data_IF_875428033924
#
_entry.id   IF_875428033924
#
_cell.length_a   1.000
_cell.length_b   1.000
_cell.length_c   1.000
_cell.angle_alpha   90.00
_cell.angle_beta   90.00
_cell.angle_gamma   90.00
#
_symmetry.space_group_name_H-M   'P 1'
#
loop_
_entity.id
_entity.type
_entity.pdbx_description
1 polymer ?
#
# COMPACT_ATOMS: atom_id res chain seq x y z
N UNK A 1 -39.65 -34.32 57.99
CA UNK A 1 -39.16 -35.86 57.38
C UNK A 1 -38.13 -35.13 56.30
N UNK A 2 -36.99 -35.94 56.60
CA UNK A 2 -35.90 -35.77 55.44
C UNK A 2 -35.14 -34.52 54.52
N UNK A 3 -34.27 -34.11 54.68
CA UNK A 3 -32.93 -34.63 54.39
C UNK A 3 -33.19 -34.14 52.72
N UNK A 4 -32.27 -33.30 51.80
CA UNK A 4 -30.79 -33.41 52.00
C UNK A 4 -30.27 -31.87 51.87
N UNK A 5 -29.27 -31.56 51.75
CA UNK A 5 -28.01 -31.52 51.84
C UNK A 5 -27.56 -31.41 50.41
N UNK A 6 -26.40 -30.43 49.99
CA UNK A 6 -25.53 -29.85 49.78
C UNK A 6 -24.66 -30.51 48.83
N UNK A 7 -24.01 -30.53 47.73
CA UNK A 7 -22.80 -30.77 47.06
C UNK A 7 -21.98 -29.73 45.84
N UNK A 8 -21.21 -28.92 46.49
CA UNK A 8 -20.47 -28.25 46.15
C UNK A 8 -19.45 -29.38 45.99
N UNK A 9 -19.33 -28.95 44.76
CA UNK A 9 -17.46 -29.67 43.67
C UNK A 9 -16.92 -28.28 42.90
N UNK A 10 -15.79 -27.48 42.90
CA UNK A 10 -14.78 -28.33 43.81
C UNK A 10 -13.64 -28.32 42.38
N UNK A 11 -12.98 -27.01 42.45
CA UNK A 11 -11.60 -27.45 41.46
C UNK A 11 -11.46 -28.24 40.05
N UNK A 12 -10.89 -27.09 38.93
CA UNK A 12 -9.39 -27.49 38.35
C UNK A 12 -9.31 -26.04 37.46
N UNK A 13 -8.39 -25.28 38.37
CA UNK A 13 -7.80 -24.25 36.75
C UNK A 13 -6.53 -25.19 36.55
N UNK A 14 -6.89 -25.61 35.27
CA UNK A 14 -5.75 -25.98 34.43
C UNK A 14 -4.87 -25.17 33.42
N UNK A 15 -3.78 -24.61 34.41
CA UNK A 15 -2.96 -23.29 34.01
C UNK A 15 -2.14 -24.60 32.68
N UNK A 16 -2.31 -24.21 31.71
CA UNK A 16 -1.65 -24.55 30.21
C UNK A 16 -0.78 -23.44 30.41
N UNK A 17 0.82 -23.23 30.11
CA UNK A 17 1.49 -22.61 29.46
C UNK A 17 1.58 -21.76 28.64
N UNK A 18 1.55 -20.79 28.33
CA UNK A 18 1.56 -19.41 27.02
C UNK A 18 3.39 -19.82 26.21
N UNK A 19 3.83 -20.65 25.83
CA UNK A 19 5.26 -20.85 25.00
C UNK A 19 4.89 -19.88 24.01
N UNK A 20 5.34 -18.59 24.70
CA UNK A 20 6.07 -17.51 23.44
C UNK A 20 7.10 -17.96 22.85
N UNK A 21 7.15 -18.62 21.30
CA UNK A 21 7.93 -18.58 20.83
C UNK A 21 8.22 -17.68 20.02
N UNK A 22 9.20 -16.75 19.91
CA UNK A 22 9.63 -15.41 19.70
C UNK A 22 10.21 -15.42 18.03
N UNK A 23 10.48 -14.01 17.76
CA UNK A 23 10.46 -13.91 16.39
C UNK A 23 12.45 -14.02 16.06
N UNK A 24 12.42 -15.32 15.52
CA UNK A 24 13.82 -15.93 15.17
C UNK A 24 14.27 -14.37 13.82
N UNK A 25 14.57 -13.65 14.79
CA UNK A 25 15.88 -12.60 14.10
C UNK A 25 16.82 -13.55 13.57
N UNK A 26 16.82 -13.78 11.87
CA UNK A 26 18.08 -14.27 11.30
C UNK A 26 18.33 -13.12 10.54
N UNK A 27 19.30 -12.62 10.94
CA UNK A 27 20.25 -11.96 10.48
C UNK A 27 21.25 -12.39 9.11
N UNK A 28 21.37 -11.40 7.87
CA UNK A 28 22.66 -11.38 7.11
C UNK A 28 22.96 -12.96 6.65
N UNK A 29 23.47 -13.39 5.55
CA UNK A 29 24.70 -12.63 4.47
C UNK A 29 24.99 -13.12 3.17
N UNK A 30 25.32 -12.47 2.19
CA UNK A 30 26.11 -12.92 1.35
C UNK A 30 25.94 -13.57 0.34
N UNK A 31 25.60 -13.80 -0.84
CA UNK A 31 26.99 -13.33 -2.18
C UNK A 31 25.90 -12.91 -3.40
N UNK A 32 26.36 -12.09 -4.05
CA UNK A 32 27.25 -11.59 -4.86
C UNK A 32 27.03 -12.26 -6.41
N UNK A 33 26.71 -11.75 -7.38
CA UNK A 33 27.12 -11.76 -8.90
C UNK A 33 26.59 -10.79 -9.40
N UNK A 34 28.36 -10.06 -9.80
CA UNK A 34 28.44 -8.52 -10.89
C UNK A 34 28.32 -9.00 -12.05
N UNK A 35 27.20 -8.14 -12.72
CA UNK A 35 27.84 -7.71 -13.93
C UNK A 35 27.84 -6.02 -14.17
N UNK A 36 29.11 -5.51 -13.92
CA UNK A 36 29.43 -4.42 -14.62
C UNK A 36 28.61 -4.04 -15.86
N UNK A 37 28.14 -3.04 -16.05
CA UNK A 37 28.08 -1.75 -16.84
C UNK A 37 27.82 -0.75 -16.77
N UNK A 38 28.49 0.65 -16.83
CA UNK A 38 28.73 2.11 -16.06
C UNK A 38 27.70 2.39 -16.33
N UNK A 39 26.56 2.93 -15.51
CA UNK A 39 26.04 3.86 -15.13
C UNK A 39 26.73 5.35 -14.67
N UNK A 40 27.10 5.79 -14.74
CA UNK A 40 27.61 7.28 -14.20
C UNK A 40 26.42 8.26 -13.34
N UNK A 41 26.29 7.68 -11.90
CA UNK A 41 25.32 8.55 -11.05
C UNK A 41 26.22 10.21 -10.91
N UNK A 42 25.56 10.81 -11.12
CA UNK A 42 25.87 11.98 -10.71
C UNK A 42 24.85 12.49 -9.25
N UNK A 43 25.21 12.15 -8.42
CA UNK A 43 24.37 12.60 -6.95
C UNK A 43 24.46 13.68 -6.87
N UNK A 44 23.25 14.45 -6.93
CA UNK A 44 23.09 15.85 -6.66
C UNK A 44 21.48 15.70 -5.46
N UNK A 45 21.62 15.31 -4.21
CA UNK A 45 20.80 15.48 -3.55
C UNK A 45 20.71 17.26 -3.19
N UNK A 46 19.06 17.74 -4.08
CA UNK A 46 18.14 18.72 -4.15
C UNK A 46 17.60 18.90 -2.74
N UNK A 47 17.63 19.01 -1.90
CA UNK A 47 17.49 19.00 -0.47
C UNK A 47 16.71 20.88 -0.50
N UNK A 48 15.62 21.55 -0.45
CA UNK A 48 14.96 22.22 0.04
C UNK A 48 15.19 23.47 -0.71
N UNK A 49 14.39 24.53 -1.13
CA UNK A 49 13.73 25.64 -1.01
C UNK A 49 14.86 26.43 -0.64
N UNK A 50 15.25 27.34 -1.60
CA UNK A 50 15.11 28.94 -1.23
C UNK A 50 14.62 29.42 -2.70
N UNK A 51 13.98 29.93 -2.57
CA UNK A 51 13.64 31.24 -3.77
C UNK A 51 14.17 32.44 -3.55
N UNK A 52 15.75 32.36 -4.68
CA UNK A 52 16.22 33.11 -4.93
C UNK A 52 15.89 33.91 -6.42
N UNK A 53 14.89 34.54 -6.06
CA UNK A 53 14.46 35.56 -7.49
C UNK A 53 15.93 36.06 -8.12
N UNK A 54 16.99 35.34 -8.88
CA UNK A 54 17.85 36.26 -9.51
C UNK A 54 17.18 36.36 -10.83
N UNK A 55 16.44 37.61 -10.81
CA UNK A 55 16.13 38.61 -12.20
C UNK A 55 17.65 38.21 -13.05
N UNK A 56 17.91 37.64 -13.61
CA UNK A 56 18.87 37.84 -14.92
C UNK A 56 18.21 38.80 -15.87
N UNK A 57 18.70 39.94 -15.39
CA UNK A 57 18.68 40.98 -16.27
C UNK A 57 19.65 40.89 -17.46
N UNK A 58 19.16 40.47 -18.41
CA UNK A 58 19.89 40.76 -19.74
C UNK A 58 20.10 41.74 -19.94
N UNK A 59 21.02 42.52 -19.35
CA UNK A 59 21.58 44.14 -20.03
C UNK A 59 22.78 44.24 -20.99
N UNK A 60 22.23 43.49 -22.21
CA UNK A 60 23.50 44.15 -23.08
C UNK A 60 23.40 45.18 -23.28
N UNK A 61 23.80 45.96 -22.73
CA UNK A 61 24.77 47.56 -23.65
C UNK A 61 26.39 47.08 -23.91
N UNK A 62 25.87 46.55 -25.06
CA UNK A 62 27.55 46.64 -26.36
C UNK A 62 27.32 47.26 -27.33
N UNK A 63 27.77 48.72 -27.32
CA UNK A 63 28.19 49.14 -28.10
C UNK A 63 29.36 48.79 -29.11
N UNK A 64 29.07 47.91 -29.93
CA UNK A 64 30.73 46.97 -30.31
C UNK A 64 30.79 47.53 -31.23
N UNK A 65 32.10 48.61 -31.74
CA UNK A 65 32.48 49.36 -33.49
C UNK A 65 32.27 48.21 -34.21
N UNK A 66 31.72 48.01 -35.18
CA UNK A 66 31.84 46.81 -36.08
C UNK A 66 33.42 47.69 -37.12
N UNK A 67 34.76 46.00 -36.65
CA UNK A 67 35.49 46.67 -37.84
C UNK A 67 34.98 45.27 -38.50
N UNK A 68 35.48 45.28 -39.90
CA UNK A 68 34.75 44.49 -41.12
C UNK A 68 36.52 43.79 -41.29
N UNK A 69 36.82 42.51 -40.28
CA UNK A 69 37.86 42.24 -40.63
C UNK A 69 38.28 40.66 -40.49
N UNK A 70 37.61 39.43 -41.24
CA UNK A 70 38.11 38.31 -41.40
C UNK A 70 37.09 37.52 -42.54
N UNK A 71 37.19 38.03 -43.80
CA UNK A 71 36.81 37.23 -44.78
C UNK A 71 37.31 35.88 -44.57
N UNK A 72 37.19 34.88 -44.17
CA UNK A 72 37.02 33.58 -44.16
C UNK A 72 35.23 32.77 -44.65
N UNK A 73 35.05 33.04 -45.47
CA UNK A 73 33.83 31.81 -46.15
C UNK A 73 34.25 30.75 -45.55
N UNK A 74 33.33 30.07 -45.47
CA UNK A 74 33.34 28.29 -45.03
C UNK A 74 33.45 27.98 -43.57
N UNK A 75 32.93 28.53 -42.64
CA UNK A 75 32.69 28.46 -41.22
C UNK A 75 31.19 28.10 -40.95
N UNK A 76 30.81 28.89 -41.21
CA UNK A 76 28.71 29.34 -40.62
C UNK A 76 28.00 28.37 -41.03
N UNK A 77 28.56 27.04 -41.90
CA UNK A 77 27.50 26.51 -42.34
C UNK A 77 28.03 24.98 -41.78
N UNK A 78 29.15 24.91 -41.31
CA UNK A 78 29.32 24.05 -40.62
C UNK A 78 29.15 23.77 -38.96
N UNK A 79 28.76 25.23 -38.48
CA UNK A 79 28.75 25.37 -36.96
C UNK A 79 26.30 25.19 -36.90
N UNK A 80 26.48 25.59 -38.39
CA UNK A 80 24.34 25.43 -38.67
C UNK A 80 24.06 23.78 -38.67
N UNK A 81 25.40 23.12 -39.08
CA UNK A 81 25.00 21.77 -38.88
C UNK A 81 25.27 21.43 -38.09
N UNK A 82 26.28 21.44 -37.18
CA UNK A 82 26.30 20.62 -35.67
C UNK A 82 25.51 21.42 -34.92
N UNK A 83 24.77 22.65 -34.97
CA UNK A 83 23.73 23.23 -33.81
C UNK A 83 22.52 22.46 -34.15
N UNK A 84 22.25 21.88 -35.40
CA UNK A 84 21.22 21.37 -35.88
C UNK A 84 21.21 20.11 -35.44
N UNK A 85 22.41 19.58 -35.74
CA UNK A 85 22.32 17.95 -34.77
C UNK A 85 22.34 17.75 -33.46
N UNK A 86 22.84 19.02 -32.88
CA UNK A 86 22.73 18.86 -31.32
C UNK A 86 21.19 19.17 -31.01
N UNK A 87 20.71 20.07 -31.84
CA UNK A 87 19.09 19.91 -31.10
C UNK A 87 18.34 18.65 -31.19
N UNK A 88 18.59 18.27 -32.68
CA UNK A 88 18.00 17.32 -32.70
C UNK A 88 17.87 16.41 -31.53
N UNK A 89 19.33 15.70 -31.74
CA UNK A 89 19.97 14.82 -29.74
C UNK A 89 19.53 15.29 -28.86
N UNK A 90 18.76 16.74 -28.58
CA UNK A 90 17.87 17.53 -27.43
C UNK A 90 16.82 16.85 -27.23
N UNK A 91 16.21 17.07 -28.31
CA UNK A 91 14.50 16.57 -28.69
C UNK A 91 14.32 15.44 -28.75
N UNK A 92 15.21 14.48 -28.86
CA UNK A 92 15.05 12.87 -28.75
C UNK A 92 15.39 12.48 -27.23
N UNK A 93 16.66 12.82 -26.69
CA UNK A 93 16.34 13.12 -25.03
C UNK A 93 15.37 13.31 -24.50
N UNK A 94 14.95 14.51 -24.50
CA UNK A 94 13.55 15.19 -23.90
C UNK A 94 12.44 14.32 -24.16
N UNK A 95 11.86 13.51 -25.45
CA UNK A 95 10.91 12.83 -26.00
C UNK A 95 11.28 10.92 -24.73
N UNK A 96 12.50 10.45 -24.94
CA UNK A 96 12.70 9.60 -23.98
C UNK A 96 12.60 9.61 -22.73
N UNK A 97 12.55 10.85 -22.43
CA UNK A 97 12.38 11.30 -20.96
C UNK A 97 11.42 11.24 -20.77
N UNK A 98 10.04 11.88 -21.16
CA UNK A 98 9.04 11.79 -20.97
C UNK A 98 8.17 10.46 -21.39
N UNK A 99 8.50 9.67 -22.12
CA UNK A 99 8.01 8.31 -21.52
C UNK A 99 8.57 7.36 -21.05
N UNK A 100 10.05 7.26 -20.59
CA UNK A 100 10.39 6.68 -19.09
C UNK A 100 9.63 7.50 -17.74
N UNK A 101 9.14 8.48 -18.00
CA UNK A 101 8.17 9.08 -16.43
C UNK A 101 6.92 8.78 -16.48
N UNK A 102 6.23 8.43 -17.77
CA UNK A 102 5.20 7.96 -17.87
C UNK A 102 4.91 6.14 -17.39
N UNK A 103 6.21 5.36 -18.37
CA UNK A 103 6.58 3.77 -17.73
C UNK A 103 6.56 4.07 -16.27
N UNK A 104 7.47 4.93 -15.16
CA UNK A 104 7.27 4.88 -14.12
C UNK A 104 6.47 5.25 -13.64
N UNK A 105 5.57 6.21 -13.34
CA UNK A 105 4.04 6.51 -13.11
C UNK A 105 3.07 5.66 -13.00
N UNK A 106 2.95 4.72 -14.07
CA UNK A 106 1.94 3.71 -14.14
C UNK A 106 2.69 2.71 -13.23
N UNK A 107 4.00 1.98 -13.64
CA UNK A 107 4.42 1.27 -12.33
C UNK A 107 4.04 1.70 -11.07
N UNK A 108 4.55 2.93 -10.87
CA UNK A 108 4.01 3.33 -9.39
C UNK A 108 2.69 2.73 -8.92
N UNK A 109 1.44 3.07 -9.89
CA UNK A 109 0.05 3.12 -9.94
C UNK A 109 -0.18 1.99 -9.76
N UNK A 110 0.45 0.56 -10.47
CA UNK A 110 -0.05 -0.77 -10.22
C UNK A 110 0.78 -1.11 -9.29
N UNK A 111 1.88 -1.11 -8.93
CA UNK A 111 2.22 -1.54 -7.55
C UNK A 111 1.71 -1.33 -6.59
N UNK A 112 1.01 0.31 -6.21
CA UNK A 112 0.06 0.41 -5.10
C UNK A 112 -1.55 -0.61 -5.07
N UNK A 113 -1.97 -0.54 -6.44
CA UNK A 113 -3.06 -1.73 -6.51
C UNK A 113 -2.79 -2.69 -6.29
N UNK A 114 -1.78 -3.39 -6.04
CA UNK A 114 -1.17 -5.03 -5.92
C UNK A 114 -0.70 -4.25 -4.52
N UNK A 115 -0.42 -3.52 -3.61
CA UNK A 115 0.25 -3.65 -2.55
C UNK A 115 -1.49 -3.83 -1.42
N UNK A 116 -2.49 -2.81 -1.83
CA UNK A 116 -4.19 -2.69 -1.72
C UNK A 116 -4.36 -4.33 -1.24
N UNK A 117 -4.53 -4.90 -2.77
CA UNK A 117 -4.72 -6.31 -2.93
C UNK A 117 -3.89 -7.23 -2.17
N UNK A 118 -2.68 -7.01 -2.09
CA UNK A 118 -2.39 -7.90 -1.35
C UNK A 118 -2.52 -7.55 0.19
N UNK A 119 -2.83 -6.81 0.91
CA UNK A 119 -3.45 -6.16 2.12
C UNK A 119 -4.36 -6.62 2.68
N UNK A 120 -5.85 -7.04 1.60
CA UNK A 120 -6.79 -7.55 1.91
C UNK A 120 -6.74 -8.80 2.23
N UNK A 121 -5.89 -9.74 0.83
CA UNK A 121 -5.46 -11.06 0.69
C UNK A 121 -5.16 -11.70 2.33
N UNK A 122 -4.44 -10.98 2.62
CA UNK A 122 -3.38 -11.23 4.52
C UNK A 122 -4.48 -11.06 5.53
N UNK A 123 -5.23 -9.81 5.08
CA UNK A 123 -6.47 -9.63 5.88
C UNK A 123 -7.57 -10.79 6.08
N UNK A 124 -7.40 -11.49 4.82
CA UNK A 124 -8.62 -12.60 4.79
C UNK A 124 -7.86 -13.90 4.80
N UNK A 125 -6.58 -13.85 4.77
CA UNK A 125 -5.95 -15.26 5.20
C UNK A 125 -5.50 -15.41 7.00
N UNK A 126 -5.47 -14.37 7.93
CA UNK A 126 -5.58 -14.12 8.80
C UNK A 126 -6.62 -14.10 9.91
N UNK A 127 -8.14 -13.88 9.12
CA UNK A 127 -9.22 -14.09 9.09
C UNK A 127 -9.49 -15.06 9.62
N UNK A 128 -8.79 -16.47 9.49
CA UNK A 128 -9.21 -17.75 9.44
C UNK A 128 -8.84 -18.14 11.08
N UNK A 129 -8.10 -17.79 11.80
CA UNK A 129 -7.27 -18.05 13.19
C UNK A 129 -7.80 -16.62 14.34
N UNK A 130 -8.53 -16.26 14.09
CA UNK A 130 -8.90 -15.34 15.10
C UNK A 130 -9.70 -16.05 16.20
N UNK A 131 -9.40 -16.12 17.65
CA UNK A 131 -10.43 -16.57 18.48
C UNK A 131 -11.88 -15.67 18.44
N UNK A 132 -12.59 -16.32 18.47
CA UNK A 132 -13.92 -16.19 18.74
C UNK A 132 -14.08 -15.38 20.16
N UNK A 133 -14.88 -14.30 20.12
CA UNK A 133 -15.20 -13.42 21.42
C UNK A 133 -16.07 -14.10 22.35
N UNK A 134 -17.36 -14.52 21.44
CA UNK A 134 -18.66 -15.53 22.24
C UNK A 134 -19.58 -16.03 21.21
N UNK A 135 -20.21 -17.13 20.93
CA UNK A 135 -21.30 -17.48 20.43
C UNK A 135 -22.73 -16.68 20.60
N UNK A 136 -23.42 -16.04 19.38
CA UNK A 136 -24.91 -16.17 19.35
C UNK A 136 -25.17 -16.98 18.31
N UNK A 137 -27.10 -16.94 19.07
CA UNK A 137 -28.11 -17.23 17.85
C UNK A 137 -28.80 -16.59 16.86
N UNK A 138 -29.02 -16.72 15.93
CA UNK A 138 -29.67 -15.88 14.82
C UNK A 138 -31.06 -15.63 15.46
N UNK A 139 -31.90 -14.69 16.09
CA UNK A 139 -32.94 -14.72 16.32
C UNK A 139 -33.91 -14.28 15.06
N UNK A 140 -33.67 -13.45 14.23
CA UNK A 140 -34.25 -12.97 13.08
C UNK A 140 -33.18 -13.26 11.64
N UNK A 141 -34.24 -12.67 10.66
CA UNK A 141 -33.45 -13.07 9.07
C UNK A 141 -33.28 -12.00 8.65
N UNK A 142 -32.19 -11.14 8.69
CA UNK A 142 -31.84 -9.91 8.14
C UNK A 142 -32.10 -9.94 6.62
N UNK A 143 -32.99 -9.32 5.59
CA UNK A 143 -32.80 -8.93 4.47
C UNK A 143 -32.04 -8.16 3.69
N UNK A 144 -30.55 -8.29 3.66
CA UNK A 144 -29.46 -7.90 3.53
C UNK A 144 -28.96 -8.48 2.27
N UNK A 145 -28.63 -7.83 1.10
CA UNK A 145 -28.33 -8.12 -0.04
C UNK A 145 -26.53 -7.28 -0.18
N UNK A 146 -25.88 -7.74 0.67
CA UNK A 146 -24.82 -7.20 0.84
C UNK A 146 -23.76 -7.60 0.31
N UNK A 147 -22.53 -7.55 -0.68
CA UNK A 147 -21.22 -8.08 -0.94
C UNK A 147 -20.45 -9.12 0.56
N UNK A 148 -20.64 -7.95 1.47
CA UNK A 148 -20.32 -8.84 3.08
C UNK A 148 -21.00 -8.84 3.94
N UNK A 149 -22.01 -9.50 3.47
CA UNK A 149 -22.60 -10.42 4.74
C UNK A 149 -22.31 -11.35 4.85
N UNK A 150 -22.88 -11.99 5.88
CA UNK A 150 -23.01 -13.65 6.05
C UNK A 150 -23.92 -14.59 5.47
N UNK A 151 -23.58 -14.78 4.49
CA UNK A 151 -24.51 -15.31 3.56
C UNK A 151 -25.01 -17.33 4.47
N UNK A 152 -26.34 -17.69 3.76
CA UNK A 152 -26.67 -18.83 3.88
C UNK A 152 -26.66 -19.44 5.62
N UNK A 153 -27.11 -18.61 6.49
CA UNK A 153 -27.80 -18.63 7.87
C UNK A 153 -28.88 -18.58 8.22
N UNK A 154 -29.16 -19.49 8.97
CA UNK A 154 -30.94 -19.09 8.99
C UNK A 154 -31.33 -18.68 10.48
N UNK A 155 -32.67 -18.94 10.98
CA UNK A 155 -32.89 -18.21 12.29
C UNK A 155 -32.29 -19.54 13.43
N UNK A 156 -32.25 -19.52 14.26
CA UNK A 156 -31.64 -20.66 15.18
C UNK A 156 -30.23 -21.02 14.87
N UNK A 157 -29.39 -20.56 13.81
CA UNK A 157 -27.98 -20.83 13.51
C UNK A 157 -27.33 -20.56 14.81
N UNK A 158 -26.24 -21.07 15.19
CA UNK A 158 -25.25 -20.82 16.01
C UNK A 158 -24.35 -19.96 15.71
N UNK A 159 -23.90 -18.80 15.51
CA UNK A 159 -23.08 -18.47 14.86
C UNK A 159 -21.70 -17.45 15.64
N UNK A 160 -20.27 -17.56 15.28
CA UNK A 160 -19.35 -16.89 16.34
C UNK A 160 -19.09 -15.41 16.08
N UNK A 161 -19.03 -14.54 17.23
CA UNK A 161 -18.65 -13.31 17.03
C UNK A 161 -16.97 -13.63 17.11
N UNK A 162 -16.36 -12.63 16.06
CA UNK A 162 -15.17 -12.16 15.71
C UNK A 162 -14.92 -10.46 16.90
N UNK A 163 -15.68 -9.85 15.84
CA UNK A 163 -15.74 -8.45 16.47
C UNK A 163 -16.88 -7.85 16.82
N UNK A 164 -17.47 -7.10 17.69
CA UNK A 164 -18.94 -6.36 18.13
C UNK A 164 -18.50 -5.11 17.22
N UNK A 165 -19.55 -4.00 17.39
CA UNK A 165 -19.47 -3.19 16.84
C UNK A 165 -18.75 -2.49 15.49
N UNK A 166 -18.75 -3.34 14.54
CA UNK A 166 -18.45 -3.01 13.31
C UNK A 166 -18.94 -2.17 12.66
N UNK A 167 -18.51 -1.43 11.53
CA UNK A 167 -19.22 -0.78 10.59
C UNK A 167 -20.23 1.09 11.26
N UNK A 168 -20.95 1.58 10.49
CA UNK A 168 -21.25 2.95 10.60
C UNK A 168 -22.35 2.71 11.96
N UNK A 169 -21.95 3.33 12.64
CA UNK A 169 -22.70 3.28 14.01
C UNK A 169 -22.65 2.16 15.02
N UNK A 170 -21.66 1.22 14.68
CA UNK A 170 -21.68 -0.06 15.39
C UNK A 170 -22.79 -0.98 15.73
N UNK A 171 -23.43 -0.70 14.40
CA UNK A 171 -24.57 -1.31 14.16
C UNK A 171 -24.58 -3.15 13.54
N UNK A 172 -23.73 -3.62 13.23
CA UNK A 172 -22.56 -4.89 12.69
C UNK A 172 -21.89 -5.43 13.93
N UNK A 173 -21.95 -6.87 13.57
CA UNK A 173 -20.69 -7.65 14.11
C UNK A 173 -20.41 -8.53 12.93
N UNK A 174 -18.79 -8.63 13.18
CA UNK A 174 -18.20 -9.81 12.27
C UNK A 174 -18.56 -10.85 12.67
N UNK A 175 -18.95 -11.61 12.08
CA UNK A 175 -19.72 -13.22 12.51
C UNK A 175 -18.87 -14.30 11.72
N UNK A 176 -18.87 -15.67 11.91
CA UNK A 176 -18.14 -16.60 11.24
C UNK A 176 -19.05 -17.73 11.76
N UNK A 177 -19.41 -18.48 10.29
CA UNK A 177 -20.16 -19.47 10.37
C UNK A 177 -19.65 -20.68 8.89
N UNK A 178 -19.46 -21.97 9.79
CA UNK A 178 -18.81 -22.76 8.16
C UNK A 178 -17.80 -22.48 7.42
N UNK A 179 -16.87 -21.57 7.88
CA UNK A 179 -15.80 -21.24 7.70
C UNK A 179 -15.93 -20.46 6.30
N UNK A 180 -16.64 -19.32 6.72
CA UNK A 180 -17.33 -17.96 5.93
C UNK A 180 -17.57 -16.77 7.11
N UNK A 181 -16.82 -15.65 6.77
CA UNK A 181 -17.12 -14.89 7.55
C UNK A 181 -17.93 -13.37 6.89
N UNK A 182 -18.45 -12.71 7.46
CA UNK A 182 -19.27 -11.92 7.07
C UNK A 182 -20.36 -11.45 8.25
N UNK A 183 -20.57 -9.48 7.93
CA UNK A 183 -20.97 -9.11 8.81
C UNK A 183 -22.86 -9.82 9.18
N UNK A 184 -23.00 -8.95 10.35
CA UNK A 184 -24.48 -9.43 10.69
C UNK A 184 -25.01 -8.59 11.66
N UNK A 185 -26.28 -7.86 11.58
CA UNK A 185 -26.45 -7.26 12.56
C UNK A 185 -26.83 -7.84 13.70
N UNK A 186 -26.29 -6.37 14.86
CA UNK A 186 -25.95 -6.97 16.11
C UNK A 186 -27.89 -6.76 16.97
N UNK A 187 -28.50 -6.12 16.30
CA UNK A 187 -30.33 -6.00 16.90
C UNK A 187 -30.72 -7.54 16.20
N UNK A 188 -30.30 -8.57 15.41
CA UNK A 188 -30.70 -9.97 15.07
C UNK A 188 -29.16 -11.37 15.83
N UNK A 189 -28.89 -10.93 16.54
CA UNK A 189 -27.99 -11.64 17.23
C UNK A 189 -28.58 -12.00 19.40
N UNK A 190 -28.42 -13.04 19.66
CA UNK A 190 -28.50 -13.38 20.81
C UNK A 190 -27.81 -14.10 21.54
N UNK A 191 -26.86 -13.41 22.54
CA UNK A 191 -26.10 -14.32 23.16
C UNK A 191 -26.37 -15.50 23.93
N UNK A 192 -25.34 -16.03 23.56
CA UNK A 192 -25.74 -17.83 24.65
C UNK A 192 -25.06 -17.32 25.29
#
# INVERSE_FOLDING_TARGET
KRHQESKSHGTTPTTSMFMISGPRAASATLLRQARTHGCVRVLSKVTSNEVQRRSFFFRSNTTVKEEPFWRRNDGTVEIMIGTGLLGLLLVDQVLQFQQENQRENFLLELNHEHHVLQRQEQAETTNGNLPALFECIIRQDPQLDGTKTLNGVGIGDVVQVLEEAVGPGGQYSTCRFKDRTGWFPTACLEKV
#
